data_IF_909236081337
#
_entry.id   IF_909236081337
#
_cell.length_a   1.000
_cell.length_b   1.000
_cell.length_c   1.000
_cell.angle_alpha   90.00
_cell.angle_beta   90.00
_cell.angle_gamma   90.00
#
_symmetry.space_group_name_H-M   'P 1'
#
loop_
_entity.id
_entity.type
_entity.pdbx_description
1 polymer ?
#
# COMPACT_ATOMS: atom_id res chain seq x y z
N UNK A 1 3.21 -9.10 0.48
CA UNK A 1 3.14 -8.23 1.34
C UNK A 1 3.64 -7.41 0.04
N UNK A 2 4.56 -8.08 -0.57
CA UNK A 2 5.35 -6.92 -1.31
C UNK A 2 4.79 -6.74 -2.93
N UNK A 3 3.79 -7.41 -3.16
CA UNK A 3 2.83 -6.94 -4.69
C UNK A 3 1.47 -6.10 -3.56
N UNK A 4 1.54 -5.59 -2.96
CA UNK A 4 0.57 -5.39 -2.25
C UNK A 4 0.21 -3.72 -3.14
N UNK A 5 -0.86 -2.98 -3.63
CA UNK A 5 -0.79 -1.52 -3.64
C UNK A 5 -0.40 -0.60 -2.91
N UNK A 6 -0.92 -0.92 -2.15
CA UNK A 6 -1.00 -0.38 -0.18
C UNK A 6 0.54 -0.12 -0.13
N UNK A 7 1.76 -1.14 0.16
CA UNK A 7 2.67 -1.39 0.27
C UNK A 7 3.95 -0.98 -0.75
N UNK A 8 3.42 -1.34 -1.94
CA UNK A 8 4.44 -0.15 -3.25
C UNK A 8 4.23 1.26 -3.39
N UNK A 9 2.63 1.87 -2.44
CA UNK A 9 2.47 3.28 -2.39
C UNK A 9 2.64 3.69 -3.68
N UNK A 10 2.65 3.24 -5.15
CA UNK A 10 2.36 3.35 -6.39
C UNK A 10 1.23 4.33 -6.73
N UNK A 11 0.29 3.77 -6.30
CA UNK A 11 -1.17 4.23 -6.87
C UNK A 11 -1.29 6.00 -6.21
N UNK A 12 -0.91 5.49 -4.56
CA UNK A 12 -1.03 6.91 -3.80
C UNK A 12 0.25 7.74 -3.96
N UNK A 13 1.34 7.60 -4.56
CA UNK A 13 2.26 8.57 -5.31
C UNK A 13 1.92 9.07 -6.49
N UNK A 14 1.43 8.62 -7.42
CA UNK A 14 0.89 8.56 -8.44
C UNK A 14 -0.04 9.77 -8.63
N UNK A 15 -1.22 9.36 -7.56
CA UNK A 15 -2.33 10.11 -6.92
C UNK A 15 -1.86 11.64 -6.60
N UNK A 16 -0.93 11.33 -5.79
CA UNK A 16 0.38 12.86 -4.86
C UNK A 16 0.46 13.66 -6.27
N UNK A 17 1.67 13.20 -7.36
CA UNK A 17 2.10 13.66 -8.36
C UNK A 17 0.75 14.17 -8.83
N UNK A 18 -0.25 13.52 -9.63
CA UNK A 18 -1.10 14.30 -10.46
C UNK A 18 -1.89 15.71 -9.21
N UNK A 19 -1.99 15.06 -7.78
CA UNK A 19 -2.89 16.90 -7.62
C UNK A 19 -1.76 17.75 -6.86
N UNK A 20 -0.38 17.20 -7.27
CA UNK A 20 0.53 18.85 -7.35
C UNK A 20 0.48 19.60 -8.96
N UNK A 21 0.68 18.09 -9.81
CA UNK A 21 -0.07 19.20 -11.18
C UNK A 21 -1.10 19.87 -11.04
N UNK A 22 -2.38 19.55 -11.23
CA UNK A 22 -3.54 19.99 -10.77
C UNK A 22 -3.59 21.15 -9.81
N UNK A 23 -2.95 21.47 -9.05
CA UNK A 23 -2.93 22.87 -8.51
C UNK A 23 -2.18 23.85 -8.82
N UNK A 24 -0.83 23.17 -9.38
CA UNK A 24 0.29 24.03 -10.44
C UNK A 24 -0.77 24.53 -11.28
N UNK A 25 -1.56 23.86 -12.24
CA UNK A 25 -2.13 24.00 -13.49
C UNK A 25 -3.25 25.16 -13.13
N UNK A 26 -3.42 25.49 -11.21
CA UNK A 26 -4.81 26.36 -11.12
C UNK A 26 -5.82 25.62 -11.63
N UNK A 27 -6.26 24.12 -11.93
CA UNK A 27 -7.53 23.63 -12.73
C UNK A 27 -8.76 24.00 -11.62
N UNK A 28 -8.79 23.84 -10.70
CA UNK A 28 -10.13 24.68 -9.71
C UNK A 28 -10.97 25.21 -10.61
N UNK A 29 -9.60 26.51 -11.09
CA UNK A 29 -10.51 28.02 -11.61
C UNK A 29 -10.62 27.57 -12.70
N UNK A 30 -9.89 26.76 -14.08
CA UNK A 30 -10.62 26.10 -15.47
C UNK A 30 -12.18 25.49 -14.94
N UNK A 31 -12.17 24.46 -13.63
CA UNK A 31 -13.25 23.56 -13.96
C UNK A 31 -14.49 24.74 -13.45
N UNK A 32 -14.13 25.80 -13.30
CA UNK A 32 -15.53 26.92 -12.96
C UNK A 32 -16.11 26.71 -14.55
N UNK A 33 -15.19 27.14 -15.57
CA UNK A 33 -15.20 27.82 -17.03
C UNK A 33 -15.61 26.79 -17.98
N UNK A 34 -14.84 25.57 -17.54
CA UNK A 34 -14.93 24.65 -18.26
C UNK A 34 -15.45 22.94 -17.69
N UNK A 35 -16.96 22.94 -18.58
CA UNK A 35 -17.24 21.55 -17.81
C UNK A 35 -16.77 20.47 -18.32
N UNK A 36 -16.23 19.48 -17.50
CA UNK A 36 -15.53 18.21 -17.72
C UNK A 36 -16.56 16.90 -17.39
N UNK A 37 -17.78 16.63 -18.27
CA UNK A 37 -18.84 15.95 -17.68
C UNK A 37 -18.32 14.16 -17.06
N UNK A 38 -17.11 14.00 -18.21
CA UNK A 38 -16.89 12.40 -17.47
C UNK A 38 -16.23 12.48 -16.02
N UNK A 39 -15.10 13.69 -15.75
CA UNK A 39 -14.96 13.78 -14.30
C UNK A 39 -16.22 14.35 -13.06
N UNK A 40 -17.09 14.94 -13.44
CA UNK A 40 -18.17 15.07 -12.37
C UNK A 40 -17.51 16.67 -11.92
N UNK A 41 -18.05 16.80 -10.88
CA UNK A 41 -17.88 18.16 -10.02
C UNK A 41 -16.36 18.06 -9.23
N UNK A 42 -15.71 19.14 -9.30
CA UNK A 42 -14.48 19.18 -8.71
C UNK A 42 -14.00 18.84 -7.58
N UNK A 43 -15.03 19.26 -6.36
CA UNK A 43 -14.70 18.35 -5.36
C UNK A 43 -15.21 17.14 -4.80
N UNK A 44 -16.39 16.64 -5.84
CA UNK A 44 -16.34 15.02 -5.81
C UNK A 44 -15.00 14.65 -6.83
N UNK A 45 -14.30 14.86 -7.65
CA UNK A 45 -13.08 14.45 -7.95
C UNK A 45 -11.86 14.30 -7.20
N UNK A 46 -11.75 15.97 -6.79
CA UNK A 46 -11.02 15.71 -5.50
C UNK A 46 -10.97 15.05 -4.26
N UNK A 47 -12.27 14.74 -4.03
CA UNK A 47 -11.83 13.68 -2.80
C UNK A 47 -11.66 12.33 -2.76
N UNK A 48 -11.88 11.73 -3.69
CA UNK A 48 -11.49 10.79 -4.89
C UNK A 48 -9.91 10.29 -4.97
N UNK A 49 -9.15 11.59 -5.43
CA UNK A 49 -8.19 11.91 -5.50
C UNK A 49 -7.44 11.59 -4.17
N UNK A 50 -7.77 12.61 -3.66
CA UNK A 50 -7.20 12.36 -1.83
C UNK A 50 -7.84 11.10 -1.34
N UNK A 51 -8.59 10.56 -1.73
CA UNK A 51 -8.41 9.30 -0.82
C UNK A 51 -7.58 7.93 -1.89
N UNK A 52 -7.52 8.39 -3.16
CA UNK A 52 -6.31 7.74 -3.43
C UNK A 52 -4.56 7.98 -3.11
N UNK A 53 -4.56 9.28 -2.63
CA UNK A 53 -3.16 9.65 -2.30
C UNK A 53 -3.30 9.16 -0.70
N UNK A 54 -4.21 8.95 -0.13
CA UNK A 54 -3.66 7.83 1.31
C UNK A 54 -3.78 6.30 1.04
N UNK A 55 -3.96 6.07 -0.44
CA UNK A 55 -4.06 4.71 0.20
C UNK A 55 -2.48 4.01 0.20
N UNK A 56 -1.99 4.09 1.47
CA UNK A 56 -0.53 3.74 1.45
C UNK A 56 -1.08 3.05 3.01
N UNK A 57 0.17 1.66 2.89
CA UNK A 57 0.11 1.18 4.36
C UNK A 57 0.77 2.13 5.55
N UNK A 58 -0.09 2.57 6.90
CA UNK A 58 -0.23 3.52 7.32
C UNK A 58 0.90 2.63 8.34
N UNK A 59 1.24 2.11 8.60
CA UNK A 59 1.58 0.97 9.63
C UNK A 59 2.34 -0.56 9.16
N UNK A 60 3.55 -0.90 9.05
CA UNK A 60 4.12 -2.14 8.64
C UNK A 60 2.80 -3.32 9.16
N UNK A 61 2.60 -4.49 8.65
CA UNK A 61 1.92 -6.00 9.28
C UNK A 61 2.34 -6.01 11.12
N UNK A 62 3.30 -5.83 11.60
CA UNK A 62 3.88 -5.99 12.65
C UNK A 62 3.00 -5.00 13.70
N UNK A 63 2.97 -3.47 13.32
CA UNK A 63 2.59 -2.57 13.87
C UNK A 63 0.70 -2.11 13.76
N UNK A 64 -0.07 -3.50 12.92
CA UNK A 64 -1.23 -3.82 13.29
C UNK A 64 -1.82 -3.13 12.04
N UNK A 65 -1.14 -2.81 10.51
CA UNK A 65 -1.59 -2.74 9.11
C UNK A 65 -1.84 -3.91 8.66
N UNK A 66 -1.61 -3.75 7.45
CA UNK A 66 -2.21 -5.07 6.52
C UNK A 66 -3.57 -5.64 6.87
N UNK A 67 -3.92 -6.98 5.82
CA UNK A 67 -5.44 -7.33 6.30
C UNK A 67 -5.50 -7.90 7.72
N UNK A 68 -6.67 -7.56 8.60
CA UNK A 68 -6.56 -8.19 9.74
C UNK A 68 -6.87 -10.05 9.98
N UNK A 69 -7.53 -10.07 8.63
CA UNK A 69 -8.00 -11.90 8.61
C UNK A 69 -6.85 -12.68 8.05
N UNK A 70 -5.24 -12.29 7.71
CA UNK A 70 -4.28 -12.43 6.91
C UNK A 70 -3.82 -13.96 8.00
N UNK A 71 -3.77 -15.24 6.97
CA UNK A 71 -3.22 -16.34 8.22
C UNK A 71 -1.86 -16.41 8.42
N UNK A 72 -1.46 -15.50 7.57
CA UNK A 72 0.13 -15.40 8.09
C UNK A 72 0.21 -14.28 9.16
N UNK A 73 -0.27 -13.30 9.38
CA UNK A 73 -0.41 -12.03 10.50
C UNK A 73 -0.84 -13.18 12.04
N UNK A 74 -1.91 -14.04 11.76
CA UNK A 74 -2.19 -15.06 12.72
C UNK A 74 -1.64 -15.66 13.42
N UNK A 75 -0.19 -16.60 12.42
CA UNK A 75 0.68 -16.88 12.64
C UNK A 75 1.67 -16.64 13.56
N UNK A 76 2.42 -15.27 12.55
CA UNK A 76 3.49 -14.66 13.49
C UNK A 76 2.98 -14.44 15.00
N UNK A 77 1.91 -13.65 15.01
CA UNK A 77 1.30 -13.57 16.37
C UNK A 77 1.39 -14.45 17.46
N UNK A 78 0.85 -15.95 16.77
CA UNK A 78 0.67 -17.21 17.82
C UNK A 78 2.18 -17.71 18.11
N UNK A 79 3.01 -17.38 17.30
CA UNK A 79 4.54 -17.82 17.59
C UNK A 79 5.24 -16.73 17.91
N UNK A 80 4.86 -15.41 18.17
CA UNK A 80 5.54 -14.33 19.36
C UNK A 80 6.68 -13.73 18.14
N UNK A 81 6.46 -13.80 17.05
CA UNK A 81 7.60 -13.22 15.97
C UNK A 81 6.85 -11.95 15.28
N UNK A 82 8.12 -11.18 15.50
CA UNK A 82 7.68 -10.11 14.61
C UNK A 82 7.55 -9.86 13.35
N UNK A 83 8.25 -10.81 12.71
CA UNK A 83 7.21 -10.90 11.65
C UNK A 83 7.69 -12.67 10.72
N UNK A 84 7.05 -12.89 9.41
CA UNK A 84 7.60 -14.15 9.23
C UNK A 84 9.00 -14.65 8.84
N UNK A 85 9.93 -13.28 8.63
CA UNK A 85 11.16 -13.60 8.42
C UNK A 85 11.78 -14.17 9.63
N UNK A 86 10.78 -13.77 11.16
CA UNK A 86 11.99 -14.94 12.63
C UNK A 86 11.78 -16.18 12.12
N UNK A 87 10.71 -16.98 11.49
CA UNK A 87 10.66 -18.05 11.31
C UNK A 87 11.79 -18.63 10.20
N UNK A 88 11.77 -20.10 11.32
CA UNK A 88 12.99 -20.91 10.47
C UNK A 88 12.72 -21.67 9.57
N UNK A 89 11.59 -22.04 9.31
CA UNK A 89 10.85 -22.73 8.61
C UNK A 89 10.17 -22.14 7.39
N UNK A 90 10.03 -21.03 7.51
CA UNK A 90 9.47 -20.05 6.41
C UNK A 90 9.84 -20.05 4.98
N UNK A 91 10.99 -21.23 4.62
CA UNK A 91 10.82 -21.76 3.26
C UNK A 91 10.35 -22.96 2.99
N UNK A 92 9.89 -23.79 3.62
CA UNK A 92 8.33 -25.01 3.73
C UNK A 92 7.21 -24.16 3.94
N UNK A 93 6.91 -22.85 4.48
CA UNK A 93 5.77 -22.50 4.55
C UNK A 93 4.57 -22.43 3.41
N UNK A 94 3.61 -23.37 3.80
CA UNK A 94 2.37 -23.18 2.74
C UNK A 94 1.41 -21.92 3.11
N UNK A 95 1.16 -21.98 4.28
CA UNK A 95 1.28 -20.02 4.06
C UNK A 95 1.64 -18.47 3.84
N UNK A 96 2.51 -18.84 3.18
CA UNK A 96 3.06 -17.96 2.65
C UNK A 96 2.46 -18.38 0.40
N UNK A 97 2.42 -16.59 0.21
CA UNK A 97 1.80 -17.00 -1.05
C UNK A 97 2.49 -17.23 -2.04
N UNK A 98 3.98 -18.29 -2.30
CA UNK A 98 4.97 -18.57 -3.23
C UNK A 98 5.89 -18.01 -3.02
N UNK A 99 7.13 -18.69 -4.28
CA UNK A 99 8.28 -18.38 -3.90
C UNK A 99 9.07 -16.63 -4.39
N UNK A 100 7.53 -15.81 -4.28
CA UNK A 100 8.25 -14.52 -4.28
C UNK A 100 8.61 -14.03 -2.81
N UNK A 101 7.40 -14.40 -1.84
CA UNK A 101 7.51 -14.46 -0.38
C UNK A 101 8.24 -14.58 0.28
N UNK A 102 9.22 -15.70 -0.06
CA UNK A 102 10.54 -16.50 0.01
C UNK A 102 12.27 -15.57 0.10
N UNK A 103 11.93 -14.99 -1.59
CA UNK A 103 12.71 -14.68 -1.98
C UNK A 103 13.04 -12.76 -0.97
N UNK A 104 11.58 -12.62 -0.71
CA UNK A 104 11.86 -11.49 0.00
C UNK A 104 12.15 -11.45 1.43
N UNK A 105 12.02 -12.44 2.19
CA UNK A 105 11.82 -13.03 3.20
C UNK A 105 13.42 -12.81 3.75
N UNK A 106 13.80 -13.55 2.69
CA UNK A 106 15.75 -14.00 2.44
C UNK A 106 16.16 -12.69 2.43
N UNK A 107 15.73 -11.76 1.81
CA UNK A 107 16.58 -9.99 1.91
C UNK A 107 16.48 -9.53 3.11
N UNK A 108 15.08 -9.75 3.29
CA UNK A 108 14.79 -9.20 5.25
C UNK A 108 15.96 -9.93 6.17
N UNK A 109 15.79 -11.24 6.10
CA UNK A 109 17.21 -11.72 6.87
C UNK A 109 18.01 -11.27 6.97
N UNK A 110 18.65 -10.78 5.48
CA UNK A 110 19.61 -10.79 5.45
C UNK A 110 20.44 -9.05 5.63
N UNK A 111 19.29 -8.08 5.58
CA UNK A 111 19.42 -6.81 6.03
C UNK A 111 19.59 -6.98 7.69
N UNK A 112 19.07 -7.43 8.33
CA UNK A 112 18.76 -7.60 9.41
C UNK A 112 20.18 -8.55 10.58
N UNK A 113 20.88 -8.95 9.41
CA UNK A 113 22.10 -9.94 10.42
C UNK A 113 23.18 -9.05 9.86
#
# INVERSE_FOLDING_TARGET
CAECFWYKKTVSEAAKSLRREIRSAKLKEAWKDIPFPFLGEYESFKKSLDGLAMMRCAKACREGGGDPWCKIRKCAQKNAFDGCWECTDFENCTKLHGERDLKEIRKIKKALA
#
